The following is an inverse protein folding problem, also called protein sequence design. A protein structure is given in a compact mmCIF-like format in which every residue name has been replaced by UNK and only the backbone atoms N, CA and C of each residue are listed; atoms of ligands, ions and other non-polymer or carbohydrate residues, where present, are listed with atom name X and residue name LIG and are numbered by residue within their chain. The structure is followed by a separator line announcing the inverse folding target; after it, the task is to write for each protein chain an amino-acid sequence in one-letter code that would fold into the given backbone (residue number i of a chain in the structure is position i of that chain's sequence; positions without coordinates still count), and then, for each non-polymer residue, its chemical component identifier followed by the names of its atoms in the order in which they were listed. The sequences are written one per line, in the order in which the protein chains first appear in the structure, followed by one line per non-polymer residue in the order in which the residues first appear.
data_IF_732964601680
#
_entry.id   IF_732964601680
#
_cell.length_a   1.000
_cell.length_b   1.000
_cell.length_c   1.000
_cell.angle_alpha   90.00
_cell.angle_beta   90.00
_cell.angle_gamma   90.00
#
_symmetry.space_group_name_H-M   'P 1'
#
loop_
_entity.id
_entity.type
_entity.pdbx_description
1 polymer ?
#
# COMPACT_ATOMS: atom_id res chain seq x y z
N UNK A 1 -12.96 -11.49 6.56
CA UNK A 1 -13.29 -9.70 6.99
C UNK A 1 -12.36 -9.02 6.07
N UNK A 2 -13.20 -7.95 6.20
CA UNK A 2 -13.05 -6.74 5.11
C UNK A 2 -12.61 -5.45 6.09
N UNK A 3 -11.31 -5.43 6.13
CA UNK A 3 -10.00 -4.60 6.98
C UNK A 3 -10.32 -2.97 6.00
N UNK A 4 -9.74 -1.81 6.17
CA UNK A 4 -9.22 -1.02 5.64
C UNK A 4 -7.81 -0.57 6.09
N UNK A 5 -7.07 -0.30 5.07
CA UNK A 5 -5.92 -0.15 5.46
C UNK A 5 -4.97 1.26 4.81
N UNK A 6 -4.46 2.06 5.78
CA UNK A 6 -4.24 3.22 5.28
C UNK A 6 -2.85 3.40 5.24
N UNK A 7 -2.30 2.97 3.89
CA UNK A 7 -1.06 3.70 3.38
C UNK A 7 -0.39 4.84 3.34
N UNK A 8 0.91 5.03 4.36
CA UNK A 8 1.63 5.85 3.94
C UNK A 8 3.10 5.65 3.39
N UNK A 9 2.99 6.58 1.86
CA UNK A 9 4.33 6.21 1.12
C UNK A 9 5.54 7.28 1.46
N UNK A 10 6.73 6.67 1.76
CA UNK A 10 7.71 7.42 2.78
C UNK A 10 8.43 8.08 1.40
N UNK A 11 8.44 9.50 1.86
CA UNK A 11 8.44 10.55 1.17
C UNK A 11 9.92 10.40 0.02
N UNK A 12 11.20 10.22 0.96
CA UNK A 12 12.34 9.72 0.03
C UNK A 12 12.40 8.60 -0.69
N UNK A 13 12.06 6.84 -0.10
CA UNK A 13 12.40 6.00 -1.05
C UNK A 13 11.36 6.38 -1.90
N UNK A 14 10.03 7.06 -1.83
CA UNK A 14 8.94 6.89 -2.90
C UNK A 14 9.86 7.73 -3.85
N UNK A 15 10.68 8.79 -3.39
CA UNK A 15 11.22 9.99 -4.22
C UNK A 15 11.59 9.61 -5.38
N UNK A 16 12.91 8.55 -4.71
CA UNK A 16 13.82 7.60 -5.13
C UNK A 16 13.69 6.64 -6.70
N UNK A 17 12.50 6.20 -6.18
CA UNK A 17 11.56 4.97 -7.17
C UNK A 17 11.31 5.66 -8.55
N UNK A 18 10.35 7.28 -7.88
CA UNK A 18 9.80 7.54 -9.33
C UNK A 18 11.09 8.30 -10.48
N UNK A 19 12.14 8.61 -9.67
CA UNK A 19 13.35 9.17 -10.17
C UNK A 19 14.05 7.98 -11.32
N UNK A 20 13.78 7.05 -10.42
CA UNK A 20 14.55 6.10 -11.46
C UNK A 20 13.92 4.88 -11.86
N UNK A 21 12.91 5.55 -11.61
CA UNK A 21 11.73 4.75 -12.76
C UNK A 21 11.28 3.18 -12.09
N UNK A 22 11.36 2.94 -10.93
CA UNK A 22 11.27 1.77 -10.35
C UNK A 22 9.76 1.38 -9.73
N UNK A 23 9.43 2.65 -9.58
CA UNK A 23 8.10 3.08 -9.01
C UNK A 23 6.83 1.77 -9.24
N UNK A 24 7.01 2.14 -10.42
CA UNK A 24 5.34 1.26 -11.19
C UNK A 24 5.73 -0.32 -11.00
N UNK A 25 6.90 -1.26 -11.33
CA UNK A 25 7.19 -2.30 -10.58
C UNK A 25 7.30 -2.48 -9.45
N UNK A 26 7.70 -1.68 -8.20
CA UNK A 26 7.40 -1.72 -6.88
C UNK A 26 6.10 -1.64 -6.74
N UNK A 27 4.82 -0.66 -7.39
CA UNK A 27 3.61 -0.82 -6.76
C UNK A 27 3.08 -1.75 -6.87
N UNK A 28 3.22 -1.99 -8.43
CA UNK A 28 2.54 -3.45 -9.03
C UNK A 28 2.89 -5.10 -8.09
N UNK A 29 4.05 -5.07 -7.67
CA UNK A 29 4.25 -6.28 -6.92
C UNK A 29 3.71 -5.78 -5.65
N UNK A 30 3.45 -4.97 -5.10
CA UNK A 30 2.62 -4.71 -3.94
C UNK A 30 1.31 -5.00 -4.47
N UNK A 31 0.59 -4.53 -5.05
CA UNK A 31 -0.67 -4.92 -5.30
C UNK A 31 -1.23 -6.12 -5.87
N UNK A 32 -0.18 -6.98 -6.49
CA UNK A 32 0.01 -8.56 -6.78
C UNK A 32 -0.31 -9.56 -5.98
N UNK A 33 0.79 -8.60 -4.33
CA UNK A 33 1.05 -9.75 -3.70
C UNK A 33 -0.25 -9.04 -2.33
N UNK A 34 -0.68 -8.08 -2.10
CA UNK A 34 -1.86 -7.54 -1.43
C UNK A 34 -3.31 -8.07 -1.69
N UNK A 35 -3.76 -8.08 -3.32
CA UNK A 35 -4.40 -8.17 -3.69
C UNK A 35 -6.09 -7.47 -3.52
N UNK A 36 -5.89 -6.39 -2.98
CA UNK A 36 -7.30 -5.15 -2.48
C UNK A 36 -8.31 -5.58 -3.41
N UNK A 37 -9.43 -5.68 -2.95
CA UNK A 37 -10.76 -5.45 -3.43
C UNK A 37 -10.58 -4.39 -3.98
N UNK A 38 -10.20 -2.98 -3.42
CA UNK A 38 -10.27 -1.47 -3.59
C UNK A 38 -9.01 -1.05 -3.66
N UNK A 39 -8.10 0.52 -4.18
CA UNK A 39 -6.98 1.27 -3.79
C UNK A 39 -8.00 2.35 -4.05
N UNK A 40 -7.48 3.04 -3.54
CA UNK A 40 -7.82 4.75 -3.76
C UNK A 40 -6.65 5.81 -3.34
N UNK A 41 -5.96 5.68 -4.43
CA UNK A 41 -4.64 6.70 -3.90
C UNK A 41 -5.14 8.35 -3.40
N UNK A 42 -4.41 8.59 -2.46
CA UNK A 42 -4.93 9.92 -2.08
C UNK A 42 -4.08 10.88 -0.99
N UNK A 43 -4.02 12.01 -1.07
CA UNK A 43 -3.67 12.73 0.59
C UNK A 43 -3.88 11.75 1.87
N UNK A 44 -3.04 11.93 2.04
CA UNK A 44 -3.10 11.16 3.89
C UNK A 44 -2.03 12.04 4.89
N UNK A 45 -2.78 13.17 5.32
CA UNK A 45 -2.07 14.05 6.50
C UNK A 45 -0.60 15.13 5.80
N UNK A 46 -1.46 15.83 4.47
CA UNK A 46 -0.25 16.33 3.78
C UNK A 46 0.90 15.86 2.80
N UNK A 47 0.47 14.50 3.15
CA UNK A 47 1.23 13.03 2.34
C UNK A 47 0.92 12.65 1.47
N UNK A 48 1.43 12.02 0.28
CA UNK A 48 0.85 11.06 -0.51
C UNK A 48 1.01 9.40 0.47
N UNK A 49 -0.16 9.04 0.08
CA UNK A 49 -0.87 7.98 0.31
C UNK A 49 -2.37 7.13 -0.62
N UNK A 50 -2.38 5.78 0.39
CA UNK A 50 -3.39 5.27 -0.42
C UNK A 50 -4.38 4.75 0.67
N UNK A 51 -5.60 4.65 0.33
CA UNK A 51 -6.82 3.86 1.28
C UNK A 51 -6.93 2.46 0.38
N UNK A 52 -6.61 1.48 1.03
CA UNK A 52 -7.03 -0.10 0.56
C UNK A 52 -7.69 -0.76 1.08
N UNK A 53 -8.81 -1.69 0.37
CA UNK A 53 -9.97 -2.23 0.90
C UNK A 53 -9.28 -3.97 0.52
N UNK A 54 -8.82 -4.38 1.81
CA UNK A 54 -8.41 -5.88 1.65
C UNK A 54 -9.18 -6.89 2.07
N UNK A 55 -9.62 -8.30 2.13
CA UNK A 55 -10.26 -8.97 2.45
C UNK A 55 -9.37 -10.27 2.78
N UNK A 56 -9.53 -10.10 4.60
CA UNK A 56 -8.70 -10.92 5.23
C UNK A 56 -9.34 -12.02 5.37
N UNK A 57 -8.84 -13.29 5.46
CA UNK A 57 -8.92 -15.00 5.21
C UNK A 57 -9.29 -15.32 7.24
N UNK A 58 -8.51 -14.75 7.37
CA UNK A 58 -8.26 -15.01 9.08
C UNK A 58 -7.37 -13.75 9.55
N UNK A 59 -7.32 -13.52 10.74
CA UNK A 59 -7.07 -12.23 11.71
C UNK A 59 -5.18 -12.31 11.76
N UNK A 60 -4.98 -13.46 12.10
CA UNK A 60 -3.28 -13.86 12.10
C UNK A 60 -2.68 -13.08 10.55
N UNK A 61 -3.25 -12.62 10.01
CA UNK A 61 -2.71 -12.04 8.72
C UNK A 61 -2.45 -10.43 8.71
N UNK A 62 -2.81 -9.84 10.04
CA UNK A 62 -2.89 -8.59 10.21
C UNK A 62 -1.27 -7.89 10.03
N UNK A 63 -0.36 -8.81 10.63
CA UNK A 63 0.91 -8.48 10.61
C UNK A 63 1.75 -8.55 9.22
N UNK A 64 0.85 -9.55 8.26
CA UNK A 64 1.33 -9.54 7.30
C UNK A 64 1.27 -8.36 5.75
N UNK A 65 0.07 -7.35 6.64
CA UNK A 65 -0.05 -6.15 5.81
C UNK A 65 0.01 -5.07 6.22
N UNK A 66 0.46 -4.96 7.60
CA UNK A 66 1.03 -3.94 8.63
C UNK A 66 2.36 -3.49 9.09
N UNK A 67 2.78 -4.63 9.47
CA UNK A 67 4.04 -4.56 9.56
C UNK A 67 4.95 -4.91 8.84
N UNK A 68 6.59 -4.30 8.88
CA UNK A 68 7.56 -4.83 8.47
C UNK A 68 7.51 -6.84 8.76
#
# INVERSE_FOLDING_TARGET
MRMLLIVKLPHGPFNTAVKDGTVGQKMKRILDETKPEAVYFTEQNGRRGAVMVVNLEDPSRIPFYAEP
#
